data_IF_410498343542
#
_entry.id   IF_410498343542
#
_cell.length_a   1.000
_cell.length_b   1.000
_cell.length_c   1.000
_cell.angle_alpha   90.00
_cell.angle_beta   90.00
_cell.angle_gamma   90.00
#
_symmetry.space_group_name_H-M   'P 1'
#
loop_
_entity.id
_entity.type
_entity.pdbx_description
1 polymer ?
#
# COMPACT_ATOMS: atom_id res chain seq x y z
N UNK A 1 17.59 24.20 8.12
CA UNK A 1 17.48 24.57 9.65
C UNK A 1 17.84 23.73 11.17
N UNK A 2 18.64 24.28 11.78
CA UNK A 2 18.61 23.48 13.14
C UNK A 2 17.95 23.89 14.45
N UNK A 3 17.60 23.46 15.24
CA UNK A 3 16.79 24.11 16.03
C UNK A 3 17.26 23.69 17.66
N UNK A 4 17.96 24.37 18.38
CA UNK A 4 18.38 23.58 19.40
C UNK A 4 17.43 23.83 20.44
N UNK A 5 16.65 22.65 20.93
CA UNK A 5 15.66 22.67 22.27
C UNK A 5 15.97 22.53 23.30
N UNK A 6 15.62 23.14 24.37
CA UNK A 6 15.98 22.89 26.15
C UNK A 6 15.07 21.80 26.32
N UNK A 7 15.83 20.96 27.02
CA UNK A 7 14.78 20.03 27.76
C UNK A 7 13.25 20.83 28.90
N UNK A 8 12.18 20.30 28.81
CA UNK A 8 11.25 20.37 28.83
C UNK A 8 10.20 21.45 27.96
N UNK A 9 11.05 21.92 26.69
CA UNK A 9 10.30 23.31 25.91
C UNK A 9 9.36 22.01 24.76
N UNK A 10 8.39 22.71 24.78
CA UNK A 10 7.13 22.14 23.54
C UNK A 10 7.60 23.49 22.00
N UNK A 11 8.09 22.15 21.51
CA UNK A 11 8.23 23.31 19.99
C UNK A 11 6.68 22.30 19.06
N UNK A 12 5.73 22.96 18.73
CA UNK A 12 5.28 23.21 17.75
C UNK A 12 5.87 23.79 15.81
N UNK A 13 5.51 22.77 15.03
CA UNK A 13 5.84 22.70 13.60
C UNK A 13 4.93 24.01 13.06
N UNK A 14 5.13 24.82 12.89
CA UNK A 14 3.88 26.04 12.07
C UNK A 14 4.36 26.07 10.61
N UNK A 15 3.79 25.24 9.60
CA UNK A 15 3.62 25.64 7.85
C UNK A 15 3.09 26.32 7.75
N UNK A 16 3.77 27.87 7.38
CA UNK A 16 2.87 28.65 6.61
C UNK A 16 3.97 28.66 5.41
N UNK A 17 3.02 27.60 4.00
CA UNK A 17 3.78 28.58 3.13
C UNK A 17 2.72 29.47 2.15
N UNK A 18 3.21 30.63 1.71
CA UNK A 18 3.23 31.26 1.07
C UNK A 18 3.58 31.72 -0.37
N UNK A 19 3.47 30.82 -1.03
CA UNK A 19 4.31 30.81 -2.89
C UNK A 19 4.32 32.87 -2.75
N UNK A 20 5.64 33.25 -3.26
CA UNK A 20 5.38 34.42 -4.11
C UNK A 20 4.97 34.29 -5.27
N UNK A 21 4.53 33.43 -6.32
CA UNK A 21 4.53 32.95 -7.08
C UNK A 21 3.39 32.00 -7.47
N UNK A 22 2.47 32.21 -7.34
CA UNK A 22 1.23 31.05 -7.82
C UNK A 22 1.14 30.48 -8.98
N UNK A 23 1.56 29.55 -9.23
CA UNK A 23 1.14 28.93 -10.27
C UNK A 23 -0.07 28.19 -10.37
N UNK A 24 -0.75 28.54 -10.99
CA UNK A 24 -2.67 28.07 -11.10
C UNK A 24 -2.24 26.62 -11.64
N UNK A 25 -2.81 25.37 -10.68
CA UNK A 25 -2.42 24.04 -11.38
C UNK A 25 -4.59 23.64 -11.91
N UNK A 26 -4.57 23.48 -13.37
CA UNK A 26 -5.89 23.18 -13.97
C UNK A 26 -6.57 22.23 -12.64
N UNK A 27 -7.63 23.16 -12.25
CA UNK A 27 -8.86 22.03 -11.43
C UNK A 27 -9.59 20.52 -12.39
N UNK A 28 -9.23 19.86 -11.52
CA UNK A 28 -10.40 18.99 -12.00
C UNK A 28 -11.66 18.68 -11.27
N UNK A 29 -12.57 18.44 -11.74
CA UNK A 29 -13.98 18.60 -10.93
C UNK A 29 -14.55 17.62 -9.78
N UNK A 30 -14.68 18.26 -8.49
CA UNK A 30 -14.93 17.61 -7.46
C UNK A 30 -14.14 18.15 -6.44
N UNK A 31 -14.43 17.78 -5.04
CA UNK A 31 -13.32 18.45 -3.93
C UNK A 31 -12.60 17.29 -3.75
N UNK A 32 -12.40 16.28 -4.85
CA UNK A 32 -11.28 15.58 -5.04
C UNK A 32 -9.78 15.74 -5.14
N UNK A 33 -9.26 16.53 -4.51
CA UNK A 33 -7.84 17.47 -4.63
C UNK A 33 -7.27 17.85 -3.40
N UNK A 34 -6.61 16.75 -2.87
CA UNK A 34 -5.01 17.17 -1.82
C UNK A 34 -4.20 17.77 -2.74
N UNK A 35 -4.41 19.26 -3.06
CA UNK A 35 -2.72 19.46 -3.62
C UNK A 35 -1.21 18.78 -2.58
N UNK A 36 -0.90 17.99 -2.94
CA UNK A 36 0.37 17.72 -2.38
C UNK A 36 1.33 19.21 -2.62
N UNK A 37 1.39 19.94 -1.44
CA UNK A 37 2.14 21.02 -0.99
C UNK A 37 3.66 20.44 -1.55
N UNK A 38 3.98 21.24 -2.44
CA UNK A 38 5.75 20.86 -2.88
C UNK A 38 6.66 21.18 -1.67
N UNK A 39 6.39 20.83 -0.91
CA UNK A 39 7.15 20.83 0.66
C UNK A 39 6.66 19.19 1.07
N UNK A 40 7.70 18.69 1.69
CA UNK A 40 7.78 17.19 2.07
C UNK A 40 8.90 18.07 3.27
N UNK A 41 8.60 18.09 4.75
CA UNK A 41 9.37 18.14 6.21
C UNK A 41 9.08 16.71 5.95
N UNK A 42 11.17 16.30 6.91
CA UNK A 42 11.70 15.02 7.55
C UNK A 42 11.79 15.43 8.44
N UNK A 43 11.26 15.32 9.57
CA UNK A 43 11.28 15.43 11.09
C UNK A 43 12.49 13.69 11.61
N UNK A 44 13.82 14.00 11.88
CA UNK A 44 14.34 13.33 12.14
C UNK A 44 14.58 13.33 14.37
N UNK A 45 15.04 12.22 14.83
CA UNK A 45 14.92 12.69 16.13
C UNK A 45 13.65 13.11 17.02
N UNK A 46 12.55 12.94 16.42
CA UNK A 46 11.57 13.12 17.14
C UNK A 46 10.52 11.92 17.27
N UNK A 47 10.09 11.39 18.34
CA UNK A 47 9.04 10.53 18.08
C UNK A 47 7.94 11.14 18.18
N UNK A 48 7.10 10.86 16.96
CA UNK A 48 5.53 11.45 16.89
C UNK A 48 5.22 11.25 18.00
N UNK A 49 4.01 12.09 18.74
CA UNK A 49 3.27 11.91 19.95
C UNK A 49 2.37 10.45 19.21
N UNK A 50 2.88 9.35 19.68
CA UNK A 50 2.15 7.99 19.23
C UNK A 50 0.53 8.49 19.29
N UNK A 51 -0.24 7.63 17.83
CA UNK A 51 -1.59 7.23 18.80
C UNK A 51 -1.61 7.50 19.92
N UNK A 52 -2.17 7.06 20.78
CA UNK A 52 -2.28 6.62 21.71
C UNK A 52 -1.98 5.27 22.29
N UNK A 53 -0.30 5.12 22.33
CA UNK A 53 0.34 3.85 22.23
C UNK A 53 -0.42 2.79 23.27
N UNK A 54 -1.30 1.27 22.80
CA UNK A 54 -1.98 0.66 23.80
C UNK A 54 -2.30 0.99 24.74
N UNK A 55 -3.74 1.63 24.83
CA UNK A 55 -4.16 1.89 26.37
C UNK A 55 -3.66 1.14 27.20
N UNK A 56 -3.31 1.25 28.70
CA UNK A 56 -2.59 0.62 29.89
C UNK A 56 -3.61 -0.65 29.62
N UNK A 57 -2.04 -1.49 30.40
CA UNK A 57 -3.03 -3.04 29.74
C UNK A 57 -4.39 -3.10 30.23
N UNK A 58 -5.41 -4.05 29.30
CA UNK A 58 -6.23 -3.67 29.82
C UNK A 58 -6.92 -3.98 30.92
N UNK A 59 -7.17 -3.45 31.66
CA UNK A 59 -7.98 -3.48 33.08
C UNK A 59 -9.33 -4.64 33.01
N UNK A 60 -9.49 -5.83 32.64
CA UNK A 60 -10.21 -6.70 32.58
C UNK A 60 -9.18 -8.09 32.69
N UNK A 61 -9.98 -9.43 32.72
CA UNK A 61 -9.02 -10.50 33.05
C UNK A 61 -9.15 -11.12 31.68
N UNK A 62 -8.10 -11.77 31.62
CA UNK A 62 -7.52 -12.13 30.28
C UNK A 62 -6.71 -13.48 29.94
N UNK A 63 -5.81 -13.65 29.13
CA UNK A 63 -4.37 -14.35 28.93
C UNK A 63 -3.98 -14.11 27.51
N UNK A 64 -3.18 -14.70 27.14
CA UNK A 64 -2.51 -14.66 25.87
C UNK A 64 -2.90 -15.81 25.19
N UNK A 65 -3.23 -14.92 23.95
CA UNK A 65 -3.80 -16.17 23.13
C UNK A 65 -2.36 -17.20 22.56
N UNK A 66 -2.74 -18.80 22.78
CA UNK A 66 -1.90 -20.09 22.13
C UNK A 66 -1.42 -19.60 21.19
N UNK A 67 -1.84 -19.36 19.88
CA UNK A 67 -0.96 -18.89 18.69
C UNK A 67 -1.10 -17.04 18.42
N UNK A 68 0.15 -16.82 18.64
CA UNK A 68 0.50 -15.33 18.50
C UNK A 68 0.68 -14.88 19.79
N UNK A 69 0.11 -14.93 21.03
CA UNK A 69 0.77 -14.46 22.21
C UNK A 69 0.01 -13.22 22.77
N UNK A 70 -1.38 -12.45 21.94
CA UNK A 70 -1.45 -11.18 21.90
C UNK A 70 -2.90 -11.62 22.83
N UNK A 71 -3.65 -10.22 23.46
CA UNK A 71 -4.47 -10.74 24.49
C UNK A 71 -5.42 -10.78 23.98
N UNK A 72 -6.55 -12.11 25.04
CA UNK A 72 -7.59 -12.17 24.74
C UNK A 72 -8.33 -12.28 25.96
N UNK A 73 -9.62 -11.59 26.18
CA UNK A 73 -10.37 -10.95 27.92
C UNK A 73 -11.08 -12.38 27.74
N UNK A 74 -11.34 -12.74 28.82
CA UNK A 74 -11.87 -14.29 30.00
C UNK A 74 -13.71 -13.84 29.19
N UNK A 75 -14.22 -12.68 28.19
CA UNK A 75 -15.59 -12.70 27.64
C UNK A 75 -15.50 -13.19 26.09
N UNK A 76 -14.30 -13.00 25.16
CA UNK A 76 -14.40 -13.18 23.95
C UNK A 76 -13.99 -14.49 23.89
N UNK A 77 -14.36 -14.52 22.60
CA UNK A 77 -14.19 -16.24 22.08
C UNK A 77 -13.26 -16.54 20.71
N UNK A 78 -11.67 -16.90 20.93
CA UNK A 78 -10.77 -16.91 20.19
C UNK A 78 -11.08 -18.63 19.69
N UNK A 79 -10.48 -18.74 18.50
CA UNK A 79 -10.35 -20.29 17.97
C UNK A 79 -8.81 -20.23 17.73
N UNK A 80 -8.44 -21.45 18.28
CA UNK A 80 -6.94 -21.86 18.41
C UNK A 80 -6.03 -21.58 16.99
N UNK A 81 -7.21 -22.21 15.75
CA UNK A 81 -6.77 -21.85 14.78
C UNK A 81 -6.82 -20.35 14.35
N UNK A 82 -6.59 -19.20 15.30
CA UNK A 82 -6.65 -17.90 14.60
C UNK A 82 -5.32 -17.12 15.27
N UNK A 83 -5.05 -16.38 14.66
CA UNK A 83 -3.66 -16.13 15.10
C UNK A 83 -3.98 -14.62 15.60
N UNK A 84 -3.29 -13.97 16.73
CA UNK A 84 -3.67 -13.04 17.53
C UNK A 84 -2.20 -12.46 18.06
N UNK A 85 -1.68 -11.65 17.40
CA UNK A 85 0.00 -11.15 17.64
C UNK A 85 -0.34 -10.75 19.10
N UNK A 86 1.64 -10.25 19.72
CA UNK A 86 1.50 -10.00 20.92
C UNK A 86 0.73 -8.73 21.24
N UNK A 87 1.09 -7.49 20.57
CA UNK A 87 0.75 -6.35 20.42
C UNK A 87 -1.37 -6.04 20.57
N UNK A 88 -1.70 -7.15 19.90
CA UNK A 88 -3.35 -6.93 19.11
C UNK A 88 -4.22 -7.73 20.67
N UNK A 89 -5.37 -7.24 20.13
CA UNK A 89 -6.41 -7.38 21.91
C UNK A 89 -7.29 -7.92 21.08
N UNK A 90 -7.93 -8.87 21.75
CA UNK A 90 -9.79 -9.19 21.34
C UNK A 90 -10.26 -8.90 22.75
N UNK A 91 -11.51 -8.39 22.99
CA UNK A 91 -11.64 -7.55 23.96
C UNK A 91 -13.47 -7.95 24.11
N UNK A 92 -13.97 -7.67 25.08
CA UNK A 92 -15.46 -8.18 25.19
C UNK A 92 -16.07 -9.05 25.18
N UNK A 93 -17.52 -9.01 24.49
CA UNK A 93 -17.84 -10.50 23.48
C UNK A 93 -16.98 -10.91 22.20
N UNK A 94 -16.59 -10.14 21.93
CA UNK A 94 -16.06 -10.04 20.50
C UNK A 94 -15.76 -12.03 20.06
N UNK A 95 -15.58 -12.43 18.98
CA UNK A 95 -15.33 -13.48 18.80
C UNK A 95 -14.44 -13.54 17.44
N UNK A 96 -13.42 -14.54 17.50
CA UNK A 96 -11.98 -14.61 16.32
C UNK A 96 -12.61 -16.09 15.94
N UNK A 97 -12.67 -16.61 14.80
CA UNK A 97 -12.58 -17.79 14.47
C UNK A 97 -12.29 -18.04 13.22
N UNK A 98 -11.62 -19.17 12.67
CA UNK A 98 -11.29 -19.73 11.23
C UNK A 98 -9.72 -19.55 11.57
N UNK A 99 -9.09 -19.00 9.87
CA UNK A 99 -7.60 -18.97 9.98
C UNK A 99 -7.51 -17.05 10.48
N UNK A 100 -8.30 -16.53 10.85
CA UNK A 100 -8.53 -15.22 10.85
C UNK A 100 -7.30 -14.39 11.91
N UNK A 101 -6.33 -13.38 11.10
CA UNK A 101 -4.94 -12.75 12.01
C UNK A 101 -5.27 -11.61 12.09
N UNK A 102 -5.55 -11.34 13.75
CA UNK A 102 -5.39 -10.45 14.24
C UNK A 102 -3.63 -9.73 14.40
N UNK A 103 -3.39 -8.77 14.19
CA UNK A 103 -1.49 -8.32 14.29
C UNK A 103 -1.28 -6.79 14.40
N UNK A 104 -0.16 -6.58 14.84
CA UNK A 104 -0.17 -4.94 14.98
C UNK A 104 -0.39 -5.08 16.56
N UNK A 105 -0.91 -3.60 16.69
CA UNK A 105 -1.59 -3.41 17.61
C UNK A 105 -3.46 -3.10 17.66
N UNK A 106 -3.61 -3.83 16.39
CA UNK A 106 -5.07 -3.96 16.51
C UNK A 106 -5.98 -4.53 17.29
N UNK A 107 -7.18 -3.89 17.51
CA UNK A 107 -8.33 -3.98 18.38
C UNK A 107 -9.44 -4.36 18.10
N UNK A 108 -10.15 -5.65 18.56
CA UNK A 108 -11.63 -6.46 18.21
C UNK A 108 -12.49 -6.37 19.81
N UNK A 109 -13.13 -5.61 19.07
CA UNK A 109 -14.22 -5.21 20.64
C UNK A 109 -15.64 -5.38 20.86
N UNK A 110 -16.15 -5.42 21.80
CA UNK A 110 -17.68 -5.30 21.95
C UNK A 110 -18.63 -6.83 21.24
N UNK A 111 -19.34 -6.92 20.19
CA UNK A 111 -19.77 -7.70 19.74
C UNK A 111 -19.15 -8.50 18.34
N UNK A 112 -18.12 -7.51 17.85
CA UNK A 112 -17.38 -7.84 16.10
C UNK A 112 -17.12 -9.38 15.78
N UNK A 113 -16.98 -9.60 15.10
CA UNK A 113 -16.88 -11.19 14.49
C UNK A 113 -16.10 -10.73 13.51
N UNK A 114 -15.12 -11.72 13.84
CA UNK A 114 -13.68 -11.64 12.35
C UNK A 114 -13.69 -13.28 12.06
N UNK A 115 -13.81 -13.51 11.09
CA UNK A 115 -13.86 -15.44 10.71
C UNK A 115 -12.97 -15.57 9.17
N UNK A 116 -13.03 -16.80 8.58
CA UNK A 116 -12.68 -17.45 7.81
C UNK A 116 -11.03 -16.90 7.58
N UNK A 117 -10.42 -16.21 6.14
CA UNK A 117 -9.27 -15.80 6.39
C UNK A 117 -8.89 -14.27 6.76
N UNK A 118 -9.91 -13.62 7.24
CA UNK A 118 -9.71 -12.37 7.19
C UNK A 118 -8.71 -11.83 7.83
N UNK A 119 -8.05 -10.48 7.97
CA UNK A 119 -6.57 -9.97 8.26
C UNK A 119 -7.21 -8.57 9.42
N UNK A 120 -6.79 -8.53 10.70
CA UNK A 120 -7.00 -7.12 11.05
C UNK A 120 -5.56 -6.55 11.29
N UNK A 121 -4.87 -5.29 10.94
CA UNK A 121 -3.70 -4.54 11.41
C UNK A 121 -3.81 -3.78 11.58
N UNK A 122 -2.45 -3.36 12.05
CA UNK A 122 -1.74 -2.15 12.18
C UNK A 122 -2.50 -1.38 13.31
N UNK A 123 -3.02 -0.20 14.03
CA UNK A 123 -3.84 0.14 14.73
C UNK A 123 -5.50 0.24 14.21
N UNK A 124 -5.83 -0.51 13.23
CA UNK A 124 -6.98 -0.89 12.94
C UNK A 124 -8.25 -1.08 14.17
N UNK A 125 -9.79 -0.70 14.31
CA UNK A 125 -10.90 -1.14 15.64
C UNK A 125 -11.90 -1.59 15.14
N UNK A 126 -11.85 -3.31 15.41
CA UNK A 126 -13.13 -3.15 14.79
C UNK A 126 -14.24 -3.37 16.01
N UNK A 127 -15.84 -3.34 16.13
CA UNK A 127 -16.27 -2.89 17.46
C UNK A 127 -17.86 -3.33 16.74
N UNK A 128 -18.58 -3.00 17.32
CA UNK A 128 -20.21 -3.16 17.72
C UNK A 128 -20.15 -4.70 17.62
N UNK A 129 -21.03 -4.62 16.47
CA UNK A 129 -21.62 -5.82 15.92
C UNK A 129 -20.88 -5.79 14.48
N UNK A 130 -20.22 -5.19 13.79
CA UNK A 130 -19.25 -5.69 12.61
C UNK A 130 -18.72 -6.92 12.35
N UNK A 131 -19.11 -7.54 10.85
CA UNK A 131 -18.76 -8.63 10.45
C UNK A 131 -17.67 -8.22 9.64
N UNK A 132 -16.16 -9.27 9.87
CA UNK A 132 -14.81 -9.45 8.88
C UNK A 132 -14.92 -10.72 8.63
N UNK A 133 -15.25 -11.19 7.55
CA UNK A 133 -15.21 -12.57 6.81
C UNK A 133 -14.32 -12.56 5.08
N UNK A 134 -14.34 -13.92 4.61
CA UNK A 134 -14.07 -14.07 3.71
C UNK A 134 -12.32 -14.25 4.11
N UNK A 135 -11.39 -13.35 2.97
CA UNK A 135 -10.25 -12.54 2.73
C UNK A 135 -10.47 -11.02 2.95
N UNK A 136 -11.01 -10.52 3.47
CA UNK A 136 -11.14 -8.96 4.05
C UNK A 136 -10.33 -8.78 4.83
N UNK A 137 -9.50 -7.71 4.63
CA UNK A 137 -8.42 -6.85 5.58
C UNK A 137 -8.78 -5.23 6.00
N UNK A 138 -9.21 -5.50 7.28
CA UNK A 138 -8.72 -4.02 7.66
C UNK A 138 -7.76 -4.02 8.45
N UNK A 139 -7.19 -2.51 8.41
CA UNK A 139 -5.41 -2.16 8.53
C UNK A 139 -5.51 -0.93 8.86
N UNK A 140 -4.20 -0.02 9.12
CA UNK A 140 -3.66 1.25 9.03
C UNK A 140 -4.35 1.39 10.79
N UNK A 141 -5.11 2.86 10.36
CA UNK A 141 -6.16 3.30 11.94
C UNK A 141 -7.52 3.10 11.00
N UNK A 142 -7.73 2.33 10.63
CA UNK A 142 -9.29 2.16 10.15
C UNK A 142 -10.02 1.89 11.10
N UNK A 143 -11.16 2.41 10.99
CA UNK A 143 -12.55 1.51 12.15
C UNK A 143 -13.66 1.22 11.05
N UNK A 144 -14.21 -0.13 11.85
CA UNK A 144 -15.16 -0.51 11.36
C UNK A 144 -15.96 -0.56 12.37
N UNK A 145 -17.70 -0.17 12.27
CA UNK A 145 -18.68 -0.36 13.79
C UNK A 145 -20.10 -0.63 13.26
N UNK A 146 -20.98 -0.32 14.06
CA UNK A 146 -22.40 -0.78 13.32
C UNK A 146 -22.31 -2.33 13.19
N UNK A 147 -23.24 -2.56 12.45
CA UNK A 147 -23.71 -4.21 11.68
C UNK A 147 -22.96 -4.18 10.16
N UNK A 148 -22.11 -3.15 10.24
CA UNK A 148 -21.40 -2.91 8.34
C UNK A 148 -20.67 -4.73 8.76
N UNK A 149 -20.41 -5.67 7.44
CA UNK A 149 -20.16 -6.39 7.09
C UNK A 149 -18.67 -6.47 5.90
N UNK A 150 -17.85 -6.07 6.14
CA UNK A 150 -16.61 -6.59 5.04
C UNK A 150 -16.62 -8.05 5.02
N UNK A 151 -16.70 -8.62 3.59
CA UNK A 151 -16.03 -9.16 3.11
C UNK A 151 -15.53 -10.07 1.51
N UNK A 152 -15.87 -10.87 0.98
CA UNK A 152 -15.06 -11.41 -0.27
C UNK A 152 -13.55 -10.75 0.22
N UNK A 153 -13.12 -9.94 -0.74
CA UNK A 153 -11.13 -9.17 -0.50
C UNK A 153 -11.09 -8.08 -0.47
N UNK A 154 -12.63 -7.51 0.06
CA UNK A 154 -12.28 -6.00 0.27
C UNK A 154 -11.89 -5.15 1.63
N UNK A 155 -11.05 -4.28 1.31
CA UNK A 155 -9.79 -3.50 2.19
C UNK A 155 -10.27 -2.24 2.98
N UNK A 156 -10.33 -2.06 3.94
CA UNK A 156 -10.43 -1.16 4.79
C UNK A 156 -9.27 -0.57 5.64
N UNK A 157 -8.85 0.62 4.81
CA UNK A 157 -7.40 0.72 5.18
C UNK A 157 -7.12 2.57 5.62
N UNK A 158 -5.63 2.66 6.08
CA UNK A 158 -5.46 4.45 6.45
C UNK A 158 -6.47 4.73 7.50
N UNK A 159 -7.11 5.75 7.26
CA UNK A 159 -7.56 6.37 8.48
C UNK A 159 -9.01 6.43 8.20
N UNK A 160 -9.70 5.68 7.35
CA UNK A 160 -11.41 5.64 6.73
C UNK A 160 -12.23 5.00 8.14
N UNK A 161 -13.55 5.38 7.98
CA UNK A 161 -13.71 4.87 9.28
C UNK A 161 -15.59 4.39 8.26
N UNK A 162 -15.55 2.90 8.42
CA UNK A 162 -16.91 2.38 7.90
C UNK A 162 -18.32 2.28 9.11
N UNK A 163 -19.05 2.78 8.61
CA UNK A 163 -20.22 1.96 10.03
C UNK A 163 -21.99 1.81 9.02
N UNK A 164 -22.46 1.77 10.26
CA UNK A 164 -24.11 1.38 9.97
C UNK A 164 -24.39 0.01 9.39
N UNK A 165 -25.61 -0.44 8.44
CA UNK A 165 -25.41 -1.64 8.72
C UNK A 165 -25.88 -2.16 7.08
N UNK A 166 -24.82 -2.47 6.71
CA UNK A 166 -24.52 -3.07 5.05
C UNK A 166 -23.40 -3.79 4.95
N UNK A 167 -23.16 -4.28 3.57
CA UNK A 167 -22.46 -5.32 2.56
C UNK A 167 -21.12 -4.46 1.91
N UNK A 168 -19.95 -4.41 2.19
CA UNK A 168 -18.91 -4.87 1.27
C UNK A 168 -18.40 -5.73 1.06
N UNK A 169 -18.32 -6.05 -0.15
CA UNK A 169 -17.47 -7.50 -0.55
C UNK A 169 -16.51 -7.14 -2.09
N UNK A 170 -16.12 -8.41 -2.63
CA UNK A 170 -15.31 -8.59 -3.76
C UNK A 170 -14.26 -7.68 -3.59
N UNK A 171 -13.35 -7.21 -4.68
CA UNK A 171 -12.39 -6.87 -4.64
C UNK A 171 -12.17 -4.99 -4.49
N UNK A 172 -12.52 -5.06 -3.41
CA UNK A 172 -12.88 -3.34 -2.86
C UNK A 172 -11.78 -2.84 -2.09
N UNK A 173 -10.91 -1.38 -2.27
CA UNK A 173 -10.15 -1.20 -1.30
C UNK A 173 -10.99 0.54 -0.53
N UNK A 174 -11.34 0.45 0.24
CA UNK A 174 -11.15 1.82 1.01
C UNK A 174 -10.46 2.93 1.44
N UNK A 175 -10.10 3.90 1.77
CA UNK A 175 -9.02 4.69 2.53
C UNK A 175 -8.85 5.55 2.15
N UNK A 176 -8.35 6.57 3.03
CA UNK A 176 -7.89 8.02 3.57
C UNK A 176 -8.65 8.42 5.06
N UNK A 177 -8.61 9.57 4.60
CA UNK A 177 -9.48 10.46 6.32
C UNK A 177 -10.67 10.35 5.93
N UNK A 178 -11.68 10.43 6.91
CA UNK A 178 -13.46 10.49 7.09
C UNK A 178 -14.28 9.23 7.08
N UNK A 179 -15.50 9.46 6.67
CA UNK A 179 -16.15 8.45 6.78
C UNK A 179 -17.67 7.71 5.93
N UNK A 180 -17.55 6.17 6.59
CA UNK A 180 -18.28 5.91 5.28
C UNK A 180 -20.00 5.22 6.12
N UNK A 181 -21.33 5.83 5.74
CA UNK A 181 -22.26 5.44 6.57
C UNK A 181 -23.19 4.59 5.33
N UNK A 182 -22.86 3.13 5.64
CA UNK A 182 -24.00 2.14 4.87
C UNK A 182 -25.40 1.97 5.42
N UNK A 183 -26.51 1.83 4.69
CA UNK A 183 -28.07 1.21 5.00
C UNK A 183 -28.26 -0.36 4.82
N UNK A 184 -29.20 -0.80 5.17
CA UNK A 184 -29.59 -2.44 5.37
C UNK A 184 -29.75 -3.04 3.44
N UNK A 185 -29.66 -2.15 2.94
CA UNK A 185 -29.70 -2.46 1.30
C UNK A 185 -28.07 -2.06 0.44
N UNK A 186 -27.29 -1.65 1.42
CA UNK A 186 -26.03 -1.38 0.75
C UNK A 186 -25.48 -2.60 0.37
N UNK A 187 -24.96 -3.00 -0.89
CA UNK A 187 -24.31 -3.80 -1.12
C UNK A 187 -22.94 -2.96 -2.41
N UNK A 188 -21.79 -3.07 -2.13
CA UNK A 188 -20.62 -3.37 -2.65
C UNK A 188 -19.72 -4.52 -3.20
N UNK A 189 -19.39 -4.92 -4.59
CA UNK A 189 -19.14 -5.70 -5.15
C UNK A 189 -18.15 -6.00 -6.11
N UNK A 190 -16.40 -5.64 -6.22
CA UNK A 190 -15.73 -5.76 -7.24
C UNK A 190 -15.23 -5.19 -7.98
N UNK A 191 -14.18 -4.55 -7.70
CA UNK A 191 -12.95 -3.79 -8.65
C UNK A 191 -13.26 -2.45 -8.11
N UNK A 192 -13.87 -1.99 -6.91
CA UNK A 192 -14.39 -0.39 -7.04
C UNK A 192 -13.28 0.16 -5.82
N UNK A 193 -12.67 1.46 -6.12
CA UNK A 193 -11.41 1.55 -5.30
C UNK A 193 -12.11 3.60 -4.52
N UNK A 194 -12.51 3.90 -3.36
CA UNK A 194 -12.50 5.28 -2.92
C UNK A 194 -11.62 5.70 -1.53
N UNK A 195 -11.11 6.43 -2.23
CA UNK A 195 -9.36 7.00 -2.49
C UNK A 195 -9.45 8.84 -1.03
N UNK A 196 -8.46 8.56 -0.35
CA UNK A 196 -8.63 9.97 0.26
C UNK A 196 -9.57 10.66 0.85
N UNK A 197 -9.75 12.20 1.11
CA UNK A 197 -10.03 12.33 2.08
C UNK A 197 -11.94 12.21 1.97
N UNK A 198 -12.13 11.18 2.61
CA UNK A 198 -13.71 10.71 1.87
C UNK A 198 -14.69 11.01 2.95
N UNK A 199 -16.30 11.49 2.57
CA UNK A 199 -17.40 11.33 3.24
C UNK A 199 -18.76 10.59 2.35
N UNK A 200 -18.64 9.14 2.73
CA UNK A 200 -19.64 8.49 1.56
C UNK A 200 -20.74 7.96 2.41
N UNK A 201 -22.39 8.59 2.03
CA UNK A 201 -23.34 8.48 3.21
C UNK A 201 -24.55 7.65 1.78
N UNK A 202 -24.95 6.28 2.33
CA UNK A 202 -25.77 6.05 1.39
C UNK A 202 -27.06 5.73 2.66
N UNK A 203 -27.29 6.67 3.38
CA UNK A 203 -28.67 6.77 4.17
C UNK A 203 -29.89 6.59 3.50
N UNK A 204 -30.70 5.40 4.03
CA UNK A 204 -31.90 4.53 3.76
C UNK A 204 -32.07 4.17 2.48
N UNK A 205 -30.54 3.73 1.46
CA UNK A 205 -30.79 3.16 0.37
C UNK A 205 -31.77 1.81 0.22
N UNK A 206 -32.58 1.28 -0.40
CA UNK A 206 -33.25 0.08 -1.02
C UNK A 206 -33.64 -0.38 -2.58
N UNK A 207 -31.70 -0.44 -2.59
CA UNK A 207 -31.27 -1.17 -3.95
C UNK A 207 -29.76 -1.36 -4.58
N UNK A 208 -28.83 -0.36 -3.67
CA UNK A 208 -27.78 -0.41 -4.62
C UNK A 208 -26.44 -1.71 -4.55
N UNK A 209 -26.06 -1.70 -5.48
CA UNK A 209 -25.22 -2.80 -5.77
C UNK A 209 -23.71 -1.97 -7.12
N UNK A 210 -23.00 -2.47 -6.43
CA UNK A 210 -21.52 -1.91 -7.58
C UNK A 210 -20.24 -3.10 -7.85
N UNK A 211 -20.51 -3.29 -9.27
CA UNK A 211 -19.43 -4.03 -9.77
C UNK A 211 -18.44 -3.34 -10.80
N UNK A 212 -17.76 -2.71 -10.60
CA UNK A 212 -16.36 -1.56 -10.97
C UNK A 212 -16.45 -0.03 -10.22
N UNK A 213 -15.38 0.78 -10.57
CA UNK A 213 -15.17 1.95 -10.22
C UNK A 213 -13.81 1.99 -9.82
N UNK A 214 -13.59 3.82 -9.20
CA UNK A 214 -13.05 4.69 -8.92
C UNK A 214 -13.83 5.59 -7.62
N UNK A 215 -13.22 6.61 -7.06
CA UNK A 215 -14.63 7.44 -6.40
C UNK A 215 -13.35 7.96 -5.06
N UNK A 216 -13.71 9.80 -5.23
CA UNK A 216 -12.69 10.66 -4.57
C UNK A 216 -13.34 11.67 -4.16
N UNK A 217 -13.45 11.87 -2.28
CA UNK A 217 -14.55 12.90 -1.63
C UNK A 217 -15.97 13.06 -1.89
N UNK A 218 -16.42 13.35 -0.39
CA UNK A 218 -17.76 13.01 -0.30
C UNK A 218 -18.84 12.81 -1.07
N UNK A 219 -19.78 12.03 -1.41
CA UNK A 219 -21.09 11.70 -1.83
C UNK A 219 -22.02 11.15 -1.25
N UNK A 220 -23.29 11.56 -1.76
CA UNK A 220 -24.78 10.50 -1.15
C UNK A 220 -25.64 10.61 -2.69
N UNK A 221 -26.30 10.01 -2.43
CA UNK A 221 -27.45 9.04 -3.48
C UNK A 221 -27.80 8.67 -4.12
N UNK A 222 -27.69 10.25 -5.42
CA UNK A 222 -27.32 10.48 -6.57
C UNK A 222 -26.36 10.48 -7.37
N UNK A 223 -25.23 10.07 -6.94
CA UNK A 223 -24.05 9.29 -7.69
C UNK A 223 -24.52 8.19 -8.24
N UNK A 224 -25.30 7.05 -7.88
CA UNK A 224 -25.80 5.97 -8.43
C UNK A 224 -26.74 6.13 -9.71
N UNK A 225 -27.50 7.05 -9.89
CA UNK A 225 -27.90 7.88 -11.09
C UNK A 225 -26.84 7.82 -12.65
N UNK A 226 -25.98 8.15 -12.54
CA UNK A 226 -24.89 8.84 -13.60
C UNK A 226 -24.04 7.41 -13.77
N UNK A 227 -24.16 6.64 -15.33
CA UNK A 227 -23.05 5.34 -15.56
C UNK A 227 -22.37 5.84 -15.91
N UNK A 228 -21.56 6.74 -16.16
CA UNK A 228 -20.46 7.57 -16.91
C UNK A 228 -19.54 7.22 -15.08
N UNK A 229 -19.31 7.84 -14.56
CA UNK A 229 -18.42 7.97 -13.11
C UNK A 229 -18.32 6.56 -12.75
N UNK A 230 -19.06 5.71 -12.90
CA UNK A 230 -18.79 4.16 -12.64
C UNK A 230 -17.79 3.62 -14.11
N UNK A 231 -16.75 4.34 -13.95
CA UNK A 231 -15.79 3.71 -15.07
C UNK A 231 -15.19 2.77 -15.03
N UNK A 232 -15.24 1.58 -16.00
CA UNK A 232 -13.77 0.41 -15.29
C UNK A 232 -13.22 0.86 -15.75
N UNK A 233 -12.12 0.96 -14.40
CA UNK A 233 -10.49 1.45 -14.54
C UNK A 233 -9.74 0.07 -14.71
N UNK A 234 -10.33 -0.67 -14.68
CA UNK A 234 -9.63 -2.09 -14.01
C UNK A 234 -9.04 -2.65 -12.89
N UNK A 235 -9.57 -1.85 -12.05
CA UNK A 235 -8.78 -1.69 -10.65
C UNK A 235 -7.70 -0.66 -10.55
N UNK A 236 -7.34 -0.24 -11.72
CA UNK A 236 -5.82 0.90 -11.63
C UNK A 236 -6.26 2.20 -10.56
N UNK A 237 -4.26 1.82 -9.66
CA UNK A 237 -4.55 2.21 -8.65
C UNK A 237 -3.28 3.76 -8.86
N UNK A 238 -3.13 3.68 -9.93
CA UNK A 238 -1.93 4.78 -10.02
C UNK A 238 -1.63 4.83 -11.34
N UNK A 239 -1.37 5.58 -11.86
CA UNK A 239 -0.84 5.60 -13.30
C UNK A 239 -0.03 6.96 -13.65
N UNK A 240 1.29 6.48 -13.73
CA UNK A 240 2.69 7.78 -14.18
C UNK A 240 2.78 7.81 -15.74
N UNK A 241 2.41 8.65 -16.49
CA UNK A 241 3.03 9.12 -17.65
C UNK A 241 4.13 10.34 -17.71
N UNK A 242 4.97 10.02 -18.94
CA UNK A 242 6.29 10.81 -18.68
C UNK A 242 6.06 11.74 -20.33
N UNK A 243 5.18 11.99 -20.66
CA UNK A 243 4.70 12.68 -22.08
C UNK A 243 4.52 14.10 -21.83
N UNK A 244 4.62 14.83 -20.41
CA UNK A 244 4.56 16.31 -20.24
C UNK A 244 5.77 16.82 -19.88
N UNK A 245 6.25 18.03 -20.30
CA UNK A 245 7.44 19.03 -19.59
C UNK A 245 6.56 19.58 -18.00
N UNK A 246 6.82 18.52 -17.30
CA UNK A 246 6.70 18.91 -15.94
C UNK A 246 7.89 19.38 -15.27
N UNK A 247 7.61 19.93 -13.95
CA UNK A 247 8.43 20.27 -12.59
C UNK A 247 9.15 18.86 -12.05
N UNK A 248 9.49 19.39 -10.86
CA UNK A 248 10.16 17.99 -10.74
C UNK A 248 8.57 16.70 -9.53
N UNK A 249 7.71 16.99 -10.17
CA UNK A 249 6.56 16.51 -9.93
C UNK A 249 6.06 15.55 -11.24
N UNK A 250 5.66 14.14 -10.72
CA UNK A 250 5.53 13.55 -11.78
C UNK A 250 3.93 12.97 -11.23
N UNK A 251 2.69 13.43 -12.39
CA UNK A 251 1.57 13.56 -11.87
C UNK A 251 0.71 12.10 -11.88
N UNK A 252 0.31 11.49 -10.76
CA UNK A 252 -0.89 10.39 -10.79
C UNK A 252 -1.87 11.07 -11.81
N UNK A 253 -2.22 9.99 -12.82
CA UNK A 253 -3.63 10.50 -13.70
C UNK A 253 -4.87 9.73 -13.26
N UNK A 254 -4.58 8.95 -12.53
CA UNK A 254 -5.80 7.82 -11.39
C UNK A 254 -5.86 8.09 -10.55
N UNK A 255 -5.05 8.47 -9.64
CA UNK A 255 -5.48 8.27 -8.11
C UNK A 255 -4.32 9.84 -7.76
N UNK A 256 -3.96 10.14 -6.08
CA UNK A 256 -3.75 10.91 -5.37
C UNK A 256 -2.35 10.61 -5.40
N UNK A 257 -1.80 9.44 -6.14
CA UNK A 257 -0.35 9.11 -5.75
C UNK A 257 0.60 9.65 -6.52
N UNK A 258 0.72 11.58 -6.89
CA UNK A 258 1.58 12.09 -7.31
C UNK A 258 3.37 11.74 -6.92
N UNK A 259 3.75 11.86 -8.25
CA UNK A 259 5.55 10.96 -8.01
C UNK A 259 5.88 12.66 -7.80
N UNK A 260 7.46 12.22 -6.82
CA UNK A 260 8.94 13.07 -6.94
C UNK A 260 9.60 12.40 -8.16
N UNK A 261 10.32 13.76 -9.02
CA UNK A 261 11.19 13.63 -9.45
C UNK A 261 12.86 13.54 -8.72
N UNK A 262 13.37 12.42 -8.67
CA UNK A 262 14.52 12.61 -7.82
C UNK A 262 15.62 13.13 -8.93
N UNK A 263 16.16 13.85 -8.78
CA UNK A 263 17.72 14.52 -9.73
C UNK A 263 18.77 13.80 -9.65
N UNK A 264 18.56 12.84 -8.73
CA UNK A 264 19.79 11.92 -8.49
C UNK A 264 19.05 11.00 -7.06
N UNK A 265 19.81 9.61 -7.36
CA UNK A 265 19.15 8.71 -6.28
C UNK A 265 19.31 8.99 -5.22
N UNK A 266 19.16 8.99 -3.78
CA UNK A 266 19.26 9.06 -2.64
C UNK A 266 20.59 8.54 -2.35
N UNK A 267 21.43 9.30 -1.60
CA UNK A 267 22.91 8.54 -1.77
C UNK A 267 22.64 6.94 -1.39
N UNK A 268 23.49 6.02 -2.03
CA UNK A 268 23.72 4.84 -1.47
C UNK A 268 25.34 5.34 -1.10
N UNK A 269 25.22 5.18 0.59
CA UNK A 269 26.44 5.72 1.10
C UNK A 269 27.87 4.34 0.73
N UNK A 270 28.53 4.21 -0.58
CA UNK A 270 29.22 3.13 -0.59
C UNK A 270 29.51 2.82 -2.15
N UNK A 271 30.20 2.57 -2.82
CA UNK A 271 30.84 1.53 -3.46
C UNK A 271 30.46 0.27 -2.84
N UNK A 272 29.61 -0.91 -3.62
CA UNK A 272 29.92 -1.59 -3.51
C UNK A 272 31.17 -2.71 -3.61
N UNK A 273 32.04 -3.14 -2.70
CA UNK A 273 33.65 -3.58 -2.93
C UNK A 273 33.00 -5.05 -3.24
N UNK A 274 33.56 -5.86 -4.78
CA UNK A 274 33.70 -7.43 -4.69
C UNK A 274 34.86 -7.54 -3.32
N UNK A 275 34.40 -8.94 -3.24
CA UNK A 275 35.33 -9.50 -2.27
C UNK A 275 37.26 -9.41 -2.08
N UNK A 276 37.17 -8.98 -3.55
CA UNK A 276 38.37 -8.57 -3.76
C UNK A 276 39.16 -7.28 -3.53
N UNK A 277 38.48 -6.50 -3.09
CA UNK A 277 38.62 -4.72 -3.36
C UNK A 277 38.44 -4.04 -4.23
N UNK A 278 38.05 -4.69 -5.59
CA UNK A 278 37.42 -3.95 -6.39
C UNK A 278 36.08 -3.46 -6.17
N UNK A 279 36.05 -2.10 -7.20
CA UNK A 279 34.46 -1.06 -7.31
C UNK A 279 33.81 -2.25 -8.18
N UNK A 280 33.16 -3.13 -7.72
CA UNK A 280 32.11 -3.84 -8.38
C UNK A 280 30.70 -3.20 -9.16
N UNK A 281 30.84 -1.75 -9.28
CA UNK A 281 29.91 -0.97 -9.65
C UNK A 281 29.29 0.73 -9.18
N UNK A 282 29.58 1.21 -10.34
CA UNK A 282 29.46 3.01 -9.96
C UNK A 282 27.89 3.08 -10.33
N UNK A 283 26.65 2.74 -9.82
CA UNK A 283 25.51 2.39 -9.70
C UNK A 283 25.11 4.17 -10.75
N UNK A 284 25.01 4.45 -12.09
CA UNK A 284 24.97 5.83 -12.68
C UNK A 284 23.73 6.33 -11.93
N UNK A 285 23.82 7.91 -11.31
CA UNK A 285 23.03 8.66 -10.83
C UNK A 285 21.70 8.63 -11.40
N UNK A 286 20.82 7.77 -12.28
CA UNK A 286 19.59 7.68 -12.90
C UNK A 286 18.56 8.67 -11.99
N UNK A 287 18.03 9.47 -12.54
CA UNK A 287 17.01 10.12 -11.81
C UNK A 287 15.69 8.59 -11.76
N UNK A 288 15.22 8.90 -10.64
CA UNK A 288 13.82 7.92 -10.46
C UNK A 288 12.41 8.77 -9.49
N UNK A 289 11.88 7.85 -10.17
CA UNK A 289 10.39 8.25 -9.19
C UNK A 289 10.54 7.89 -7.71
N UNK A 290 10.20 8.82 -6.97
CA UNK A 290 9.89 8.75 -5.15
C UNK A 290 8.20 9.25 -5.16
N UNK A 291 7.43 8.03 -4.98
CA UNK A 291 6.03 7.92 -4.45
C UNK A 291 5.94 7.46 -2.75
N UNK A 292 4.63 7.53 -2.49
CA UNK A 292 4.72 7.47 -1.08
C UNK A 292 4.20 6.22 -1.08
N UNK A 293 4.31 5.12 -0.32
CA UNK A 293 4.26 3.55 -0.36
C UNK A 293 2.85 3.15 0.41
N UNK A 294 2.06 4.07 0.07
CA UNK A 294 0.89 3.76 0.08
C UNK A 294 0.22 2.91 -1.32
N UNK A 295 1.16 3.34 -2.09
CA UNK A 295 1.03 2.75 -3.54
C UNK A 295 0.66 0.95 -3.63
N UNK A 296 1.53 0.52 -2.09
CA UNK A 296 1.45 -0.93 -2.16
C UNK A 296 0.60 -1.08 -1.16
N UNK A 297 0.18 -0.39 -0.59
CA UNK A 297 -1.33 -0.75 0.35
C UNK A 297 -2.51 -2.23 -0.23
N UNK A 298 -2.19 -2.92 -1.07
CA UNK A 298 -3.34 -3.29 -1.43
C UNK A 298 -2.87 -5.10 -1.47
N UNK A 299 -4.27 -5.84 -1.02
CA UNK A 299 -3.77 -7.25 -0.72
C UNK A 299 -3.85 -8.21 -2.19
N UNK A 300 -3.80 -7.81 -3.09
CA UNK A 300 -3.72 -8.07 -4.48
C UNK A 300 -2.83 -6.82 -4.91
N UNK A 301 -1.84 -6.79 -5.83
CA UNK A 301 -1.25 -5.85 -6.46
C UNK A 301 -0.63 -6.00 -7.74
N UNK A 302 -1.25 -5.51 -8.87
CA UNK A 302 -0.56 -5.78 -10.08
C UNK A 302 0.65 -4.65 -10.67
N UNK A 303 1.75 -4.76 -11.21
CA UNK A 303 2.64 -3.63 -11.29
C UNK A 303 2.97 -3.85 -13.05
N UNK A 304 2.83 -2.91 -13.52
CA UNK A 304 3.28 -3.19 -15.11
C UNK A 304 3.51 -1.69 -15.25
N UNK A 305 4.86 -1.56 -16.61
CA UNK A 305 5.88 -0.71 -16.75
C UNK A 305 5.94 -1.39 -18.22
N UNK A 306 5.95 0.07 -19.06
CA UNK A 306 6.75 -0.21 -20.12
C UNK A 306 8.12 0.35 -19.90
N UNK A 307 9.04 -1.03 -20.67
CA UNK A 307 10.52 -1.31 -20.70
C UNK A 307 11.11 -0.97 -21.92
N UNK A 308 12.23 -0.28 -22.02
CA UNK A 308 13.30 -0.46 -22.89
C UNK A 308 14.53 -0.45 -22.33
N UNK A 309 14.89 -1.74 -23.34
CA UNK A 309 16.41 -1.95 -23.19
C UNK A 309 17.12 -1.57 -24.59
N UNK A 310 18.28 -1.11 -24.66
CA UNK A 310 18.89 -0.27 -25.57
C UNK A 310 19.40 -1.71 -26.16
N UNK A 311 20.26 -1.45 -27.60
CA UNK A 311 20.31 -3.12 -28.19
C UNK A 311 22.15 -3.16 -28.12
N UNK A 312 22.61 -2.00 -27.49
CA UNK A 312 24.02 -2.07 -27.12
C UNK A 312 23.97 -2.18 -25.47
N UNK A 313 23.17 -2.49 -24.82
CA UNK A 313 23.35 -2.61 -23.15
C UNK A 313 24.78 -3.63 -23.10
N UNK A 314 25.40 -3.25 -22.28
CA UNK A 314 26.73 -4.16 -22.23
C UNK A 314 26.21 -4.92 -20.70
N UNK A 315 25.64 -3.59 -19.83
CA UNK A 315 25.07 -3.93 -18.44
C UNK A 315 23.74 -3.72 -18.52
N UNK A 316 22.49 -4.98 -18.21
CA UNK A 316 21.36 -4.56 -17.63
C UNK A 316 20.92 -4.34 -16.37
N UNK A 317 21.30 -3.71 -15.61
CA UNK A 317 20.74 -4.00 -14.16
C UNK A 317 19.59 -2.62 -13.30
N UNK A 318 19.03 -2.90 -12.92
CA UNK A 318 18.81 -2.05 -11.27
C UNK A 318 17.24 -2.59 -11.58
N UNK A 319 16.52 -1.33 -10.51
CA UNK A 319 15.39 -1.83 -10.48
C UNK A 319 14.65 -1.06 -11.15
N UNK A 320 13.01 -1.82 -11.16
CA UNK A 320 11.90 -1.11 -11.44
C UNK A 320 11.18 -0.37 -10.80
N UNK A 321 10.84 -1.38 -9.60
CA UNK A 321 10.52 -0.94 -8.18
C UNK A 321 11.00 -1.41 -6.51
N UNK A 322 11.59 -0.23 -6.02
CA UNK A 322 11.81 -0.55 -4.35
C UNK A 322 10.84 -0.13 -4.07
N UNK A 323 10.41 -1.28 -2.74
CA UNK A 323 10.26 -0.43 -1.35
C UNK A 323 10.65 -0.69 -0.02
N UNK A 324 10.70 0.70 0.49
CA UNK A 324 11.50 0.34 1.70
C UNK A 324 12.98 0.35 1.68
N UNK A 325 13.59 1.07 0.80
CA UNK A 325 15.23 1.02 1.11
C UNK A 325 15.02 2.67 1.85
N UNK A 326 15.45 2.62 3.38
CA UNK A 326 16.24 3.75 3.93
C UNK A 326 17.61 3.81 3.49
N UNK A 327 17.95 4.90 3.91
CA UNK A 327 19.50 5.31 3.14
C UNK A 327 20.22 4.82 4.27
N UNK A 328 20.16 4.19 5.24
CA UNK A 328 20.77 3.00 5.88
C UNK A 328 20.22 1.81 5.86
N UNK A 329 21.77 1.02 6.31
CA UNK A 329 21.36 -0.53 5.60
C UNK A 329 20.63 -1.05 7.51
N UNK A 330 19.54 -0.03 7.90
CA UNK A 330 18.77 -0.70 9.17
C UNK A 330 17.63 -0.82 8.82
N UNK A 331 16.79 -0.62 7.74
CA UNK A 331 15.70 -0.80 7.24
C UNK A 331 15.90 -1.80 6.19
N UNK A 332 14.93 -3.44 6.60
CA UNK A 332 15.13 -4.40 5.56
C UNK A 332 14.16 -3.94 4.20
N UNK A 333 14.54 -4.17 2.70
CA UNK A 333 13.78 -3.92 1.47
C UNK A 333 12.74 -4.73 1.67
N UNK A 334 11.83 -4.51 1.54
CA UNK A 334 10.14 -4.88 1.60
C UNK A 334 10.02 -6.05 0.42
N UNK A 335 9.95 -4.93 -0.63
CA UNK A 335 9.43 -5.05 -1.74
C UNK A 335 10.45 -4.59 -2.97
N UNK A 336 11.73 -5.54 -4.22
CA UNK A 336 12.00 -5.17 -4.93
C UNK A 336 11.67 -6.14 -6.15
N UNK A 337 11.73 -5.58 -7.33
CA UNK A 337 11.38 -5.67 -8.72
C UNK A 337 12.89 -5.33 -9.34
N UNK A 338 13.68 -6.91 -9.64
CA UNK A 338 15.27 -6.12 -10.79
C UNK A 338 15.23 -7.21 -11.72
N UNK A 339 15.96 -6.59 -12.39
CA UNK A 339 16.22 -6.74 -13.54
C UNK A 339 17.75 -7.10 -13.51
N UNK A 340 18.41 -8.47 -14.27
CA UNK A 340 19.53 -8.06 -14.16
C UNK A 340 20.45 -9.15 -15.70
N UNK A 341 20.47 -8.68 -16.68
CA UNK A 341 21.00 -8.89 -17.88
C UNK A 341 19.81 -9.96 -18.29
N UNK A 342 19.66 -10.80 -18.43
CA UNK A 342 18.67 -12.41 -18.87
C UNK A 342 17.94 -12.98 -17.84
N UNK A 343 17.79 -12.23 -16.52
CA UNK A 343 17.27 -12.64 -15.01
C UNK A 343 15.95 -11.42 -14.71
N UNK A 344 14.91 -12.06 -14.18
CA UNK A 344 14.11 -10.90 -13.83
C UNK A 344 13.54 -10.96 -12.47
N UNK A 345 14.08 -10.76 -11.20
CA UNK A 345 13.95 -10.80 -10.03
C UNK A 345 12.81 -10.39 -8.95
N UNK A 346 11.99 -10.83 -8.72
CA UNK A 346 11.03 -9.85 -7.60
C UNK A 346 11.46 -11.05 -6.11
N UNK A 347 11.29 -10.36 -5.18
CA UNK A 347 11.83 -10.26 -3.85
C UNK A 347 10.68 -9.74 -3.19
N UNK A 348 10.25 -10.63 -2.15
CA UNK A 348 8.85 -10.04 -0.77
C UNK A 348 9.64 -10.59 -0.09
N UNK A 349 10.56 -9.57 1.28
CA UNK A 349 10.66 -10.00 2.50
C UNK A 349 11.22 -9.22 3.42
N UNK A 350 10.46 -9.84 4.56
CA UNK A 350 10.61 -9.10 6.17
C UNK A 350 11.32 -9.80 6.56
N UNK A 351 12.57 -9.16 7.90
CA UNK A 351 13.40 -9.81 8.60
C UNK A 351 14.12 -8.64 9.61
N UNK A 352 14.28 -8.73 10.46
CA UNK A 352 15.28 -7.78 11.20
C UNK A 352 16.35 -8.18 10.19
N UNK A 353 17.60 -6.98 9.49
CA UNK A 353 18.41 -7.33 8.57
C UNK A 353 19.79 -7.51 10.11
N UNK A 354 19.31 -7.28 11.27
CA UNK A 354 20.23 -8.13 12.07
C UNK A 354 20.65 -9.53 12.29
N UNK A 355 19.08 -9.90 12.46
CA UNK A 355 18.79 -11.56 12.61
C UNK A 355 18.18 -12.32 11.52
N UNK A 356 19.30 -12.56 10.64
CA UNK A 356 18.80 -13.55 9.50
C UNK A 356 17.82 -14.45 9.70
N UNK A 357 17.73 -15.28 11.04
CA UNK A 357 16.85 -16.41 11.21
C UNK A 357 15.43 -15.70 11.60
N UNK A 358 15.13 -14.63 11.40
CA UNK A 358 13.90 -14.00 11.47
C UNK A 358 12.91 -13.64 10.21
N UNK A 359 14.45 -13.83 9.38
CA UNK A 359 13.66 -13.34 7.86
C UNK A 359 12.35 -14.24 7.26
N UNK A 360 11.55 -13.77 6.74
CA UNK A 360 10.37 -14.67 6.15
C UNK A 360 10.09 -14.10 5.19
N UNK A 361 9.82 -14.68 3.85
CA UNK A 361 9.72 -13.78 2.64
C UNK A 361 9.14 -14.82 1.38
N UNK A 362 9.36 -14.82 0.35
CA UNK A 362 9.26 -14.83 -0.71
C UNK A 362 10.80 -13.98 -1.74
N UNK A 363 11.03 -15.04 -2.71
CA UNK A 363 12.57 -14.85 -3.32
C UNK A 363 12.01 -15.33 -4.75
N UNK A 364 11.40 -14.81 -5.74
CA UNK A 364 11.23 -15.71 -7.19
C UNK A 364 11.98 -15.04 -8.46
N UNK A 365 12.32 -15.54 -9.42
CA UNK A 365 13.41 -15.08 -10.34
C UNK A 365 13.00 -16.21 -11.47
N UNK A 366 13.10 -15.55 -12.87
CA UNK A 366 12.34 -15.62 -14.38
C UNK A 366 13.39 -15.45 -14.79
N UNK A 367 14.24 -16.56 -15.83
CA UNK A 367 14.85 -16.04 -16.43
C UNK A 367 14.16 -15.72 -18.35
N UNK A 368 14.74 -14.54 -18.51
CA UNK A 368 14.00 -13.71 -19.89
C UNK A 368 14.83 -13.51 -20.40
N UNK A 369 15.17 -13.73 -21.68
CA UNK A 369 15.85 -12.74 -23.00
C UNK A 369 14.76 -11.96 -23.22
N UNK A 370 15.44 -10.51 -22.35
CA UNK A 370 14.59 -9.19 -22.55
C UNK A 370 14.50 -8.89 -23.69
N UNK A 371 13.87 -7.89 -24.91
CA UNK A 371 13.61 -7.65 -25.96
C UNK A 371 14.49 -6.73 -25.98
N UNK A 372 15.44 -6.21 -27.13
CA UNK A 372 16.39 -5.05 -27.01
C UNK A 372 16.08 -4.16 -28.26
N UNK A 373 16.30 -2.97 -28.13
CA UNK A 373 16.05 -2.00 -29.50
C UNK A 373 14.27 -2.05 -29.36
N UNK A 374 13.74 -2.49 -28.53
CA UNK A 374 11.77 -1.92 -28.30
C UNK A 374 11.44 -2.01 -26.90
N UNK A 375 10.30 -0.96 -27.18
CA UNK A 375 9.39 -1.43 -25.83
C UNK A 375 8.90 -2.56 -26.38
N UNK A 376 8.73 -2.71 -24.34
CA UNK A 376 7.77 -4.61 -24.15
C UNK A 376 7.07 -3.63 -22.66
N UNK A 377 6.23 -5.13 -22.43
CA UNK A 377 5.80 -4.93 -20.94
C UNK A 377 6.87 -5.86 -19.79
N UNK A 378 6.59 -5.11 -18.77
CA UNK A 378 7.09 -6.09 -18.03
C UNK A 378 6.46 -5.83 -16.44
N UNK A 379 6.19 -6.36 -15.55
CA UNK A 379 5.33 -6.62 -14.25
C UNK A 379 5.68 -7.44 -13.78
N UNK A 380 4.93 -7.19 -12.42
CA UNK A 380 4.32 -8.51 -11.70
C UNK A 380 3.21 -8.47 -11.11
N UNK A 381 2.64 -9.82 -10.41
CA UNK A 381 1.07 -9.49 -9.82
C UNK A 381 1.90 -9.96 -8.34
N UNK A 382 1.26 -10.10 -7.11
CA UNK A 382 0.27 -10.82 -6.31
C UNK A 382 -1.17 -10.47 -6.25
N UNK A 383 -1.46 -12.12 -6.54
CA UNK A 383 -2.73 -12.43 -7.18
C UNK A 383 -3.15 -13.74 -6.10
N UNK A 384 -4.41 -13.38 -5.24
CA UNK A 384 -4.34 -14.84 -4.75
C UNK A 384 -3.75 -15.90 -3.88
N UNK A 385 -2.31 -15.24 -3.51
CA UNK A 385 -1.97 -16.19 -2.84
C UNK A 385 -0.63 -16.49 -3.76
N UNK A 386 -0.54 -16.46 -5.35
CA UNK A 386 0.29 -16.30 -6.64
C UNK A 386 1.11 -15.26 -6.30
N UNK A 387 2.45 -14.69 -6.21
CA UNK A 387 3.45 -13.82 -6.90
C UNK A 387 3.55 -14.68 -8.42
N UNK A 388 3.48 -13.68 -9.28
CA UNK A 388 4.01 -14.33 -10.50
C UNK A 388 4.91 -12.76 -11.02
N UNK A 389 5.59 -13.13 -12.01
CA UNK A 389 6.44 -12.17 -13.03
C UNK A 389 6.31 -12.65 -14.54
N UNK A 390 6.13 -11.28 -15.22
CA UNK A 390 5.72 -11.21 -16.87
C UNK A 390 6.76 -10.46 -17.50
N UNK A 391 6.59 -11.13 -18.75
CA UNK A 391 7.61 -10.41 -19.36
C UNK A 391 6.60 -10.39 -21.09
N UNK A 392 6.04 -8.92 -21.56
CA UNK A 392 5.12 -9.05 -23.08
C UNK A 392 3.77 -10.04 -22.59
N UNK A 393 3.50 -9.66 -21.20
CA UNK A 393 2.47 -10.52 -20.59
C UNK A 393 1.83 -11.97 -20.52
N UNK A 394 3.41 -12.75 -20.94
CA UNK A 394 4.00 -14.29 -20.91
C UNK A 394 4.33 -13.86 -19.50
N UNK A 395 4.19 -15.06 -18.90
CA UNK A 395 4.04 -15.62 -16.93
C UNK A 395 5.42 -15.76 -17.03
N UNK A 396 6.88 -15.82 -16.65
CA UNK A 396 8.45 -16.26 -16.84
C UNK A 396 8.20 -16.94 -15.67
N UNK A 397 7.82 -16.54 -13.87
CA UNK A 397 7.93 -17.30 -13.34
C UNK A 397 6.59 -17.31 -11.95
N UNK A 398 6.49 -17.94 -11.07
CA UNK A 398 5.52 -18.01 -10.35
C UNK A 398 5.80 -19.04 -9.08
N UNK A 399 5.03 -18.57 -7.97
CA UNK A 399 5.18 -18.92 -6.72
C UNK A 399 4.01 -18.93 -5.22
N UNK A 400 3.80 -19.56 -4.79
CA UNK A 400 2.43 -19.64 -3.98
C UNK A 400 3.11 -18.59 -2.53
N UNK A 401 2.60 -18.10 -2.18
CA UNK A 401 2.83 -17.45 -0.48
C UNK A 401 1.36 -17.48 0.13
N UNK A 402 2.09 -17.99 1.48
CA UNK A 402 1.15 -17.61 2.33
C UNK A 402 0.72 -16.43 2.95
N UNK A 403 1.95 -15.25 3.05
CA UNK A 403 2.25 -14.34 3.83
C UNK A 403 1.54 -13.52 2.74
N UNK A 404 0.39 -12.89 3.55
CA UNK A 404 0.18 -11.37 2.91
C UNK A 404 0.99 -10.40 2.66
N UNK A 405 0.84 -9.53 1.10
CA UNK A 405 1.94 -8.17 1.23
C UNK A 405 1.44 -6.86 2.76
N UNK A 406 0.24 -7.01 2.68
CA UNK A 406 -0.25 -6.16 3.55
C UNK A 406 0.58 -6.61 4.88
N UNK A 407 0.70 -7.83 5.02
CA UNK A 407 0.60 -8.14 6.99
C UNK A 407 2.28 -8.08 6.89
N UNK A 408 3.54 -8.49 5.89
CA UNK A 408 4.74 -8.12 5.67
C UNK A 408 4.56 -6.58 5.63
N UNK A 409 4.34 -5.89 5.01
CA UNK A 409 4.33 -3.99 5.51
C UNK A 409 4.28 -3.31 6.55
N UNK A 410 3.06 -4.15 7.32
CA UNK A 410 2.85 -3.90 9.07
C UNK A 410 3.78 -4.46 9.35
N UNK A 411 4.32 -5.43 9.57
CA UNK A 411 5.74 -5.81 10.32
C UNK A 411 6.49 -4.77 10.02
N UNK A 412 7.08 -5.01 8.97
CA UNK A 412 8.69 -3.99 8.85
C UNK A 412 8.39 -2.23 9.07
N UNK A 413 6.99 -1.73 8.74
CA UNK A 413 6.19 -0.32 9.65
C UNK A 413 6.56 -0.54 10.90
N UNK A 414 6.15 -1.58 11.46
CA UNK A 414 5.72 -1.49 12.79
C UNK A 414 7.72 -1.32 13.73
N UNK A 415 8.50 -2.03 12.68
CA UNK A 415 10.22 -2.12 13.21
C UNK A 415 10.38 -0.43 12.63
N UNK A 416 10.00 0.43 11.65
CA UNK A 416 10.93 1.78 11.26
C UNK A 416 9.16 2.01 11.16
N UNK A 417 8.32 3.41 12.26
CA UNK A 417 7.45 3.60 12.87
C UNK A 417 7.90 5.28 12.08
N UNK A 418 9.15 5.80 11.91
CA UNK A 418 9.38 7.15 11.54
C UNK A 418 9.38 7.53 9.98
N UNK A 419 9.27 6.00 9.25
CA UNK A 419 9.77 6.08 7.89
C UNK A 419 8.13 5.72 7.62
N UNK A 420 7.60 6.65 6.86
CA UNK A 420 6.02 6.38 6.01
C UNK A 420 6.89 5.43 4.48
N UNK A 421 6.57 4.17 4.53
CA UNK A 421 7.03 3.73 3.33
C UNK A 421 7.58 4.34 2.53
N UNK A 422 8.60 4.77 1.86
CA UNK A 422 8.61 5.12 0.17
C UNK A 422 9.03 4.05 -0.73
N UNK A 423 8.59 4.31 -1.97
CA UNK A 423 8.52 3.36 -3.42
C UNK A 423 9.45 4.28 -3.52
N UNK A 424 10.26 3.70 -4.71
CA UNK A 424 11.37 4.08 -5.94
C UNK A 424 10.79 3.44 -6.45
N UNK A 425 10.73 4.52 -8.04
CA UNK A 425 10.43 3.45 -9.01
C UNK A 425 11.40 3.88 -10.43
N UNK A 426 11.89 3.09 -11.08
CA UNK A 426 13.16 3.27 -11.69
C UNK A 426 14.33 3.44 -11.45
N UNK A 427 14.76 3.71 -10.11
CA UNK A 427 15.98 3.97 -10.01
C UNK A 427 17.05 3.74 -9.72
N UNK A 428 17.96 3.46 -10.58
CA UNK A 428 19.16 3.14 -10.62
C UNK A 428 18.52 2.29 -11.94
N UNK A 429 17.54 1.90 -13.07
CA UNK A 429 17.42 1.32 -13.97
C UNK A 429 18.77 2.11 -15.09
N UNK A 430 19.07 0.89 -15.91
CA UNK A 430 19.98 1.11 -16.93
C UNK A 430 19.51 1.22 -18.23
N UNK A 431 18.33 0.94 -18.43
CA UNK A 431 16.86 1.39 -19.64
C UNK A 431 16.16 2.88 -19.52
N UNK A 432 15.26 2.49 -20.56
CA UNK A 432 14.52 3.46 -20.50
C UNK A 432 12.76 2.95 -19.64
N UNK A 433 12.09 3.70 -18.61
CA UNK A 433 10.89 3.26 -18.38
C UNK A 433 10.01 4.63 -18.66
N UNK A 434 8.55 3.95 -19.18
CA UNK A 434 7.39 4.84 -19.53
C UNK A 434 6.18 3.86 -18.89
N UNK A 435 5.20 4.28 -18.83
CA UNK A 435 3.49 4.27 -18.52
C UNK A 435 3.75 3.35 -17.23
N UNK A 436 4.02 3.62 -15.99
CA UNK A 436 3.58 2.84 -15.25
C UNK A 436 2.60 2.69 -14.52
N UNK A 437 1.76 1.65 -14.36
CA UNK A 437 0.82 1.31 -13.96
C UNK A 437 0.39 0.09 -13.07
N UNK A 438 -0.51 0.35 -11.82
CA UNK A 438 -0.57 -0.36 -10.80
C UNK A 438 -2.00 -0.41 -10.57
N UNK A 439 -2.40 -1.58 -10.15
CA UNK A 439 -3.78 -1.94 -9.69
C UNK A 439 -3.75 -2.66 -8.41
N UNK A 440 -4.69 -2.36 -7.74
CA UNK A 440 -5.18 -3.34 -6.18
C UNK A 440 -5.93 -4.09 -6.14
N UNK A 441 -6.43 -5.04 -7.72
CA UNK A 441 -6.64 -6.20 -7.72
C UNK A 441 -5.86 -7.47 -8.15
N UNK A 442 -4.56 -7.01 -8.26
CA UNK A 442 -3.47 -8.27 -8.89
C UNK A 442 -3.76 -8.29 -10.45
N UNK A 443 -4.75 -7.51 -10.73
CA UNK A 443 -4.28 -7.83 -12.96
C UNK A 443 -3.50 -7.03 -12.98
N UNK A 444 -2.69 -7.58 -14.22
CA UNK A 444 -1.87 -6.58 -14.81
C UNK A 444 -2.63 -5.74 -15.60
N UNK A 445 -2.32 -4.50 -15.35
CA UNK A 445 -3.39 -3.11 -15.80
C UNK A 445 -3.30 -3.25 -17.64
N UNK A 446 -2.40 -3.73 -18.37
CA UNK A 446 -2.42 -3.66 -19.37
C UNK A 446 -2.37 -2.46 -20.14
N UNK A 447 -1.81 -2.49 -21.78
CA UNK A 447 -1.29 -1.00 -22.21
C UNK A 447 -2.50 -1.41 -23.35
N UNK A 448 -3.06 -0.01 -23.27
CA UNK A 448 -4.29 0.23 -24.92
C UNK A 448 -3.21 0.30 -26.18
N UNK A 449 -2.01 1.50 -25.54
CA UNK A 449 -1.56 1.77 -26.50
C UNK A 449 -0.15 2.03 -26.68
N UNK A 450 1.11 1.47 -27.44
CA UNK A 450 1.92 1.63 -27.28
C UNK A 450 2.32 3.28 -27.06
N UNK A 451 3.58 3.98 -26.57
CA UNK A 451 3.63 5.16 -26.84
C UNK A 451 4.02 5.66 -28.15
N UNK A 452 3.08 6.50 -28.60
CA UNK A 452 3.51 7.89 -29.93
C UNK A 452 4.48 8.27 -29.75
N UNK A 453 5.44 8.24 -30.00
CA UNK A 453 6.23 9.23 -30.74
C UNK A 453 7.23 9.21 -29.68
N UNK A 454 8.20 8.39 -29.15
CA UNK A 454 9.52 8.14 -28.74
C UNK A 454 10.71 7.86 -29.66
N UNK A 455 11.10 9.33 -30.37
CA UNK A 455 12.29 9.31 -30.83
C UNK A 455 13.41 9.12 -29.88
#
# INVERSE_FOLDING_TARGET
MTLEVRSGERVALAVAATPTKYVPQEFRPGFAVKRRYPYSIAVTGATPPGPPLAEAPPKVAGAPHPNGGGFVAKSAKVEATAYVAPGARVLDGARVTGRARICGQAIVRQSAQVGDDAVVSGLARVGDRARVEGQAHVGGYAKLSGKAVLSGRAQLLEYATVDGEGVVSGDVMIRGFGEVHLSPTTEVTGTAMFAEDLEVHFSGCKTPRFDRGLFYGYLNADLLKKPKEVADNRGLYAHWKFDGAQAPFVRDLVGDADAVLLKRAPRETGPEFARDGSVSSLRPHTPGLQVGGHVLAAANLGFEALVFVPVDATVLSGSLLEADAASDESSGTVLSFKVNKDDVWLQLQSGDPRDKSSARGLALSGKARLPAGRWFRMGFTFKDGEAAIFVDGRKIAAERTELPLTCLFAETRARNPAASPQVLLGAGFAGRIAEIKLTHTGELPGFDEAPKGAK
#
